data_IF_567680903608
#
_entry.id   IF_567680903608
#
_cell.length_a   1.000
_cell.length_b   1.000
_cell.length_c   1.000
_cell.angle_alpha   90.00
_cell.angle_beta   90.00
_cell.angle_gamma   90.00
#
_symmetry.space_group_name_H-M   'P 1'
#
loop_
_entity.id
_entity.type
_entity.pdbx_description
1 polymer ?
#
# COMPACT_ATOMS: atom_id res chain seq x y z
N UNK A 1 -4.30 -14.69 15.90
CA UNK A 1 -4.38 -14.48 14.54
C UNK A 1 -4.30 -13.20 14.77
N UNK A 2 -3.47 -12.57 13.56
CA UNK A 2 -2.79 -10.55 13.46
C UNK A 2 -3.66 -10.42 12.04
N UNK A 3 -4.54 -9.45 12.06
CA UNK A 3 -4.71 -8.91 10.96
C UNK A 3 -4.33 -7.58 10.62
N UNK A 4 -3.39 -7.73 9.37
CA UNK A 4 -2.51 -7.05 8.53
C UNK A 4 -3.18 -6.21 7.63
N UNK A 5 -3.57 -4.98 7.08
CA UNK A 5 -4.71 -3.91 6.13
C UNK A 5 -3.28 -3.75 5.23
N UNK A 6 -3.56 -4.08 4.18
CA UNK A 6 -2.58 -3.79 2.71
C UNK A 6 -3.12 -2.68 2.76
N UNK A 7 -2.74 -1.33 2.10
CA UNK A 7 -2.97 -0.46 1.51
C UNK A 7 -2.88 -0.70 0.13
N UNK A 8 -3.36 -1.06 -0.88
CA UNK A 8 -2.60 -1.51 -2.10
C UNK A 8 -2.97 -0.35 -3.41
N UNK A 9 -2.25 -0.13 -4.33
CA UNK A 9 -2.46 0.55 -5.70
C UNK A 9 -3.76 0.65 -6.57
N UNK A 10 -3.26 -1.00 -6.73
CA UNK A 10 -4.39 -1.24 -7.60
C UNK A 10 -4.93 -2.72 -7.54
N UNK A 11 -5.34 -3.57 -9.07
CA UNK A 11 -6.34 -4.72 -8.56
C UNK A 11 -5.27 -5.74 -9.07
N UNK A 12 -3.93 -5.26 -9.27
CA UNK A 12 -2.77 -6.06 -10.02
C UNK A 12 -2.21 -6.81 -8.49
N UNK A 13 -1.37 -5.23 -7.85
CA UNK A 13 -1.02 -5.89 -5.99
C UNK A 13 -2.49 -5.98 -5.43
N UNK A 14 -3.60 -5.97 -5.41
CA UNK A 14 -4.43 -6.68 -4.92
C UNK A 14 -4.68 -8.06 -5.04
N UNK A 15 -4.27 -8.59 -6.22
CA UNK A 15 -5.06 -9.92 -6.50
C UNK A 15 -3.39 -10.49 -6.34
N UNK A 16 -1.95 -9.83 -6.19
CA UNK A 16 -0.70 -10.54 -5.52
C UNK A 16 -0.97 -10.63 -4.04
N UNK A 17 -1.74 -9.56 -3.75
CA UNK A 17 -1.62 -9.81 -2.54
C UNK A 17 -2.66 -10.96 -1.78
N UNK A 18 -3.69 -11.02 -2.47
CA UNK A 18 -4.42 -11.97 -2.16
C UNK A 18 -4.03 -13.71 -2.44
N UNK A 19 -3.36 -13.63 -3.57
CA UNK A 19 -3.31 -15.03 -4.04
C UNK A 19 -1.32 -15.45 -3.74
N UNK A 20 -0.92 -14.72 -3.54
CA UNK A 20 1.03 -14.78 -3.14
C UNK A 20 1.01 -14.85 -1.98
N UNK A 21 0.56 -13.52 -1.33
CA UNK A 21 1.18 -12.89 -0.25
C UNK A 21 0.20 -13.63 1.21
N UNK A 22 -1.14 -13.91 1.17
CA UNK A 22 -1.75 -14.53 1.85
C UNK A 22 -1.36 -15.79 2.19
N UNK A 23 -1.47 -16.80 1.48
CA UNK A 23 -0.96 -17.80 1.83
C UNK A 23 0.23 -18.07 2.50
N UNK A 24 1.47 -17.10 1.92
CA UNK A 24 2.64 -17.23 2.29
C UNK A 24 2.43 -17.06 4.28
N UNK A 25 1.65 -15.99 4.30
CA UNK A 25 1.98 -15.06 5.91
C UNK A 25 0.69 -16.09 6.68
N UNK A 26 -0.25 -17.07 6.22
CA UNK A 26 -1.27 -17.31 7.21
C UNK A 26 -0.59 -18.34 7.81
N UNK A 27 0.46 -19.16 7.20
CA UNK A 27 1.43 -20.04 7.84
C UNK A 27 2.12 -19.20 9.62
N UNK A 28 2.44 -17.89 9.53
CA UNK A 28 2.65 -17.38 10.95
C UNK A 28 1.46 -16.74 11.16
N UNK A 29 0.79 -17.24 11.19
CA UNK A 29 -1.04 -16.38 12.07
C UNK A 29 -0.85 -14.76 11.74
N UNK A 30 -0.75 -14.75 10.50
CA UNK A 30 -1.23 -13.59 9.80
C UNK A 30 -2.27 -13.48 8.78
N UNK A 31 -3.19 -13.31 8.95
CA UNK A 31 -4.70 -12.99 7.93
C UNK A 31 -4.23 -11.70 7.10
N UNK A 32 -4.36 -11.32 6.44
CA UNK A 32 -4.02 -9.59 5.08
C UNK A 32 -5.36 -9.71 4.85
N UNK A 33 -5.74 -7.96 5.03
CA UNK A 33 -7.46 -7.56 4.32
C UNK A 33 -6.24 -6.37 3.43
N UNK A 34 -6.56 -6.60 1.80
CA UNK A 34 -6.31 -5.59 0.90
C UNK A 34 -7.44 -4.03 1.14
N UNK A 35 -7.27 -3.23 0.98
CA UNK A 35 -7.38 -1.95 0.73
C UNK A 35 -7.29 -1.26 -0.44
N UNK A 36 -8.10 -1.30 -1.26
CA UNK A 36 -7.72 0.14 -2.60
C UNK A 36 -7.59 1.28 -1.91
N UNK A 37 -6.16 1.83 -2.40
CA UNK A 37 -6.43 3.74 -2.69
C UNK A 37 -7.31 4.00 -3.85
N UNK A 38 -7.44 5.09 -3.04
CA UNK A 38 -8.06 6.08 -4.19
C UNK A 38 -9.59 5.83 -4.89
N UNK A 39 -10.47 6.74 -5.69
CA UNK A 39 -11.53 6.20 -5.69
C UNK A 39 -11.19 5.59 -7.67
N UNK A 40 -10.17 5.60 -8.27
CA UNK A 40 -10.40 5.49 -10.04
C UNK A 40 -9.17 4.54 -9.92
N UNK A 41 -9.68 3.06 -9.91
CA UNK A 41 -9.04 1.68 -9.61
C UNK A 41 -8.08 2.35 -11.01
N UNK A 42 -7.84 2.75 -11.80
CA UNK A 42 -7.14 2.93 -12.96
C UNK A 42 -6.61 4.03 -13.48
N UNK A 43 -5.04 3.95 -13.26
CA UNK A 43 -3.72 4.87 -13.56
C UNK A 43 -3.05 4.95 -12.29
N UNK A 44 -3.14 4.33 -11.17
CA UNK A 44 -1.88 3.96 -10.07
C UNK A 44 -2.26 5.51 -8.80
N UNK A 45 -1.11 5.46 -8.24
CA UNK A 45 -1.06 6.85 -7.11
C UNK A 45 -0.66 7.84 -7.97
N UNK A 46 -1.68 8.65 -8.17
CA UNK A 46 -1.10 9.96 -8.78
C UNK A 46 -1.08 10.69 -8.25
N UNK A 47 -1.13 10.88 -6.99
CA UNK A 47 -1.02 12.16 -5.72
C UNK A 47 -0.79 11.01 -5.00
N UNK A 48 0.91 11.56 -3.86
CA UNK A 48 0.63 11.01 -2.49
C UNK A 48 -0.63 11.84 -1.48
N UNK A 49 -1.40 12.58 -1.85
CA UNK A 49 -2.06 13.53 -1.26
C UNK A 49 -3.35 12.57 -0.91
N UNK A 50 -3.60 11.72 -1.93
CA UNK A 50 -4.61 10.98 -2.08
C UNK A 50 -4.20 9.71 -1.24
N UNK A 51 -2.99 8.71 -1.10
CA UNK A 51 -2.66 7.67 -0.20
C UNK A 51 -2.73 8.14 0.97
N UNK A 52 -2.12 9.34 1.48
CA UNK A 52 -2.08 10.21 2.74
C UNK A 52 -3.76 9.72 3.12
N UNK A 53 -4.24 10.63 2.94
CA UNK A 53 -5.87 10.80 3.45
C UNK A 53 -6.48 9.56 4.17
N UNK A 54 -6.31 8.61 2.73
CA UNK A 54 -6.64 7.04 3.08
C UNK A 54 -5.87 6.48 3.89
N UNK A 55 -4.51 6.41 4.12
CA UNK A 55 -3.57 6.10 5.52
C UNK A 55 -4.28 7.07 6.40
N UNK A 56 -4.43 8.10 6.96
CA UNK A 56 -5.12 8.82 7.64
C UNK A 56 -6.43 7.87 7.87
N UNK A 57 -7.78 7.97 7.20
CA UNK A 57 -8.36 7.21 7.53
C UNK A 57 -8.52 6.18 8.07
N UNK A 58 -7.69 4.65 7.50
CA UNK A 58 -7.03 3.62 8.65
C UNK A 58 -6.68 3.68 9.91
N UNK A 59 -5.55 4.66 9.74
CA UNK A 59 -5.05 4.65 11.29
C UNK A 59 -6.14 5.15 12.32
N UNK A 60 -7.17 5.92 11.70
CA UNK A 60 -8.29 6.62 12.52
C UNK A 60 -9.55 5.34 13.24
N UNK A 61 -9.44 4.17 12.55
CA UNK A 61 -10.47 3.44 12.56
C UNK A 61 -10.33 2.43 14.06
N UNK A 62 -9.20 2.56 14.70
CA UNK A 62 -8.98 1.63 15.65
C UNK A 62 -7.37 1.92 16.54
N UNK A 63 -7.27 1.67 17.25
CA UNK A 63 -6.13 1.85 17.91
C UNK A 63 -4.76 0.80 17.90
N UNK A 64 -5.60 -0.60 17.69
CA UNK A 64 -4.61 -1.42 16.87
C UNK A 64 -4.87 -2.46 15.28
N UNK A 65 -4.47 -0.99 14.27
CA UNK A 65 -4.76 -1.41 13.69
C UNK A 65 -3.03 -1.96 12.94
N UNK A 66 -2.99 -2.67 12.72
CA UNK A 66 -1.50 -3.05 11.64
C UNK A 66 -1.66 -2.54 10.09
N UNK A 67 -1.41 -1.52 9.62
CA UNK A 67 -1.33 -1.35 8.52
C UNK A 67 0.01 -0.70 7.75
N UNK A 68 0.06 -1.70 6.59
CA UNK A 68 1.24 -1.47 5.69
C UNK A 68 0.42 -1.14 4.28
N UNK A 69 1.61 -1.11 3.54
CA UNK A 69 1.51 -0.16 1.80
C UNK A 69 2.24 -1.42 1.04
N UNK A 70 1.57 -1.62 -0.26
CA UNK A 70 1.88 -2.03 -1.13
C UNK A 70 1.82 -0.80 -2.51
N UNK A 71 2.94 -0.42 -3.16
CA UNK A 71 2.79 1.08 -3.66
C UNK A 71 3.30 0.75 -5.34
N UNK A 72 3.64 0.84 -6.65
CA UNK A 72 4.36 0.86 -7.53
C UNK A 72 5.24 1.84 -7.27
N UNK A 73 6.77 1.26 -7.44
CA UNK A 73 8.21 2.08 -6.95
C UNK A 73 7.95 2.76 -8.23
N UNK A 74 7.81 2.40 -9.40
CA UNK A 74 8.51 2.85 -10.47
C UNK A 74 7.36 4.49 -10.66
N UNK A 75 6.17 4.36 -10.76
CA UNK A 75 5.11 5.41 -10.52
C UNK A 75 5.04 6.03 -9.47
N UNK A 76 5.59 6.04 -8.06
CA UNK A 76 5.77 7.31 -7.34
C UNK A 76 5.44 8.44 -7.87
N UNK A 77 4.42 9.01 -7.23
CA UNK A 77 4.27 10.82 -7.66
C UNK A 77 5.67 11.80 -7.47
N UNK A 78 5.93 12.44 -7.80
CA UNK A 78 6.48 13.76 -7.38
C UNK A 78 6.58 14.34 -6.09
N UNK A 79 5.10 14.59 -5.83
CA UNK A 79 4.90 14.86 -4.50
C UNK A 79 5.32 13.89 -3.37
N UNK A 80 5.43 12.88 -3.42
CA UNK A 80 5.79 11.50 -2.74
C UNK A 80 6.92 11.86 -1.53
N UNK A 81 7.18 11.76 -0.32
CA UNK A 81 7.91 11.90 0.56
C UNK A 81 9.58 11.31 0.39
N UNK A 82 10.23 12.03 -0.01
CA UNK A 82 11.69 11.32 -0.33
C UNK A 82 12.00 11.31 -1.35
N UNK A 83 10.87 11.33 -2.59
CA UNK A 83 10.87 11.24 -4.17
C UNK A 83 12.13 11.75 -4.31
N UNK A 84 12.86 12.91 -4.49
CA UNK A 84 14.28 13.95 -4.61
C UNK A 84 15.02 12.98 -3.77
N UNK A 85 15.27 12.15 -3.15
CA UNK A 85 16.01 11.43 -2.25
C UNK A 85 16.39 10.02 -2.82
N UNK A 86 15.31 9.38 -3.15
CA UNK A 86 15.10 8.16 -4.33
C UNK A 86 15.64 8.30 -5.11
N UNK A 87 15.11 9.14 -6.07
CA UNK A 87 16.01 9.92 -7.59
C UNK A 87 17.37 9.58 -7.18
N UNK A 88 18.40 10.29 -6.36
CA UNK A 88 19.61 9.85 -6.29
C UNK A 88 20.57 8.68 -6.36
N UNK A 89 19.64 7.41 -6.13
CA UNK A 89 20.12 6.31 -5.72
C UNK A 89 19.84 5.52 -7.22
N UNK A 90 19.54 5.57 -8.05
CA UNK A 90 18.76 4.97 -9.44
C UNK A 90 19.81 6.00 -10.58
N UNK A 91 20.13 7.00 -10.01
CA UNK A 91 21.03 7.63 -11.05
C UNK A 91 23.00 6.98 -10.61
N UNK A 92 23.28 5.99 -10.39
CA UNK A 92 24.53 5.76 -10.19
C UNK A 92 24.85 4.61 -11.27
#
# INVERSE_FOLDING_TARGET
>A
MRVVKFLVEGQTEESFVKSVLSPYLLQFDISIAPILTGKNKMGGVQKYGGLKRDLKILLGESQKNIITTMIDFYHLPDDFPGYKTILVVIAI
#
